data_IF_475459220036
#
_entry.id   IF_475459220036
#
_cell.length_a   1.000
_cell.length_b   1.000
_cell.length_c   1.000
_cell.angle_alpha   90.00
_cell.angle_beta   90.00
_cell.angle_gamma   90.00
#
_symmetry.space_group_name_H-M   'P 1'
#
loop_
_entity.id
_entity.type
_entity.pdbx_description
1 polymer ?
#
# COMPACT_ATOMS: atom_id res chain seq x y z
N UNK A 1 4.61 -32.47 23.88
CA UNK A 1 5.39 -32.34 22.47
C UNK A 1 4.64 -31.96 21.46
N UNK A 2 3.27 -32.50 21.37
CA UNK A 2 2.51 -31.98 20.76
C UNK A 2 1.52 -30.67 20.44
N UNK A 3 1.62 -30.20 21.80
CA UNK A 3 0.95 -28.35 21.68
C UNK A 3 1.92 -27.79 21.43
N UNK A 4 3.71 -28.06 20.97
CA UNK A 4 4.34 -26.93 20.80
C UNK A 4 4.33 -27.09 19.11
N UNK A 5 4.15 -28.06 18.57
CA UNK A 5 3.79 -28.63 17.10
C UNK A 5 2.79 -27.82 16.73
N UNK A 6 1.51 -27.32 17.43
CA UNK A 6 0.34 -27.26 16.75
C UNK A 6 0.78 -25.67 16.68
N UNK A 7 1.54 -24.97 17.67
CA UNK A 7 2.01 -23.38 18.28
C UNK A 7 2.94 -23.21 16.70
N UNK A 8 3.58 -23.83 16.25
CA UNK A 8 4.50 -23.92 15.32
C UNK A 8 3.95 -23.48 14.11
N UNK A 9 2.83 -24.49 13.95
CA UNK A 9 2.27 -24.63 12.62
C UNK A 9 0.84 -22.99 12.31
N UNK A 10 0.25 -22.76 13.34
CA UNK A 10 -0.18 -21.12 13.03
C UNK A 10 0.57 -19.64 12.99
N UNK A 11 1.96 -20.24 13.38
CA UNK A 11 2.97 -18.98 13.30
C UNK A 11 3.17 -19.30 12.08
N UNK A 12 2.93 -19.94 11.04
CA UNK A 12 3.56 -20.21 9.36
C UNK A 12 2.18 -19.86 8.57
N UNK A 13 0.94 -19.29 8.86
CA UNK A 13 -0.45 -18.98 8.39
C UNK A 13 -0.82 -17.71 7.83
N UNK A 14 0.79 -16.94 8.12
CA UNK A 14 0.50 -15.84 8.35
C UNK A 14 1.30 -14.53 6.60
N UNK A 15 1.70 -15.46 6.40
CA UNK A 15 2.55 -14.96 5.18
C UNK A 15 1.48 -14.63 4.12
N UNK A 16 0.59 -13.88 4.05
CA UNK A 16 -0.26 -13.29 2.96
C UNK A 16 0.80 -12.13 2.26
N UNK A 17 1.66 -12.10 1.53
CA UNK A 17 2.68 -11.32 0.67
C UNK A 17 2.12 -10.76 -0.30
N UNK A 18 1.40 -9.44 -0.15
CA UNK A 18 0.93 -8.76 -1.59
C UNK A 18 2.28 -8.73 -2.26
N UNK A 19 1.32 -9.03 -3.96
CA UNK A 19 2.34 -8.82 -4.79
C UNK A 19 2.87 -7.60 -5.01
N UNK A 20 3.84 -7.37 -5.02
CA UNK A 20 4.76 -5.67 -5.23
C UNK A 20 5.29 -5.80 -6.76
N UNK A 21 5.48 -4.73 -7.63
CA UNK A 21 6.07 -4.21 -8.95
C UNK A 21 6.99 -3.14 -8.40
N UNK A 22 7.61 -3.26 -9.77
CA UNK A 22 8.62 -1.89 -9.83
C UNK A 22 7.25 -0.55 -10.26
N UNK A 23 7.74 0.66 -9.42
CA UNK A 23 6.86 1.64 -9.70
C UNK A 23 6.73 2.02 -11.07
N UNK A 24 7.53 1.89 -11.48
CA UNK A 24 7.91 2.32 -13.55
C UNK A 24 6.68 1.95 -14.30
N UNK A 25 5.84 0.31 -13.66
CA UNK A 25 5.17 -0.03 -14.28
C UNK A 25 3.86 0.15 -14.03
N UNK A 26 3.58 1.53 -13.19
CA UNK A 26 2.46 2.37 -12.79
C UNK A 26 2.05 3.46 -13.76
N UNK A 27 0.97 3.18 -14.39
CA UNK A 27 0.15 4.82 -15.19
C UNK A 27 0.93 5.64 -14.32
N UNK A 28 0.33 5.98 -13.16
CA UNK A 28 0.52 7.22 -12.19
C UNK A 28 2.27 7.67 -12.32
N UNK A 29 2.84 6.60 -11.78
CA UNK A 29 4.32 7.63 -11.69
C UNK A 29 4.82 7.40 -13.45
N UNK A 30 4.56 7.08 -13.93
CA UNK A 30 4.63 7.60 -15.37
C UNK A 30 4.18 8.98 -15.91
N UNK A 31 3.00 9.29 -15.37
CA UNK A 31 2.12 10.63 -15.32
C UNK A 31 3.33 11.77 -14.18
N UNK A 32 3.42 11.32 -13.73
CA UNK A 32 4.03 11.80 -12.33
C UNK A 32 5.70 12.50 -13.22
N UNK A 33 6.09 11.14 -13.44
CA UNK A 33 7.86 11.36 -14.23
C UNK A 33 7.57 12.19 -15.45
N UNK A 34 6.33 12.37 -16.30
CA UNK A 34 6.20 13.07 -17.29
C UNK A 34 6.17 14.31 -16.98
N UNK A 35 5.02 14.85 -15.87
CA UNK A 35 5.03 16.44 -15.23
C UNK A 35 6.68 16.59 -14.30
N UNK A 36 7.18 16.08 -13.77
CA UNK A 36 8.25 16.29 -13.21
C UNK A 36 9.33 16.72 -14.43
N UNK A 37 9.79 16.03 -15.64
CA UNK A 37 10.61 16.38 -16.70
C UNK A 37 9.90 17.23 -16.92
N UNK A 38 8.62 17.95 -17.75
CA UNK A 38 7.95 18.98 -18.07
C UNK A 38 8.05 20.08 -17.76
N UNK A 39 7.99 20.43 -16.73
CA UNK A 39 7.70 21.45 -15.50
C UNK A 39 8.62 21.34 -14.68
N UNK A 40 8.93 20.61 -14.01
CA UNK A 40 10.78 20.94 -13.36
C UNK A 40 11.89 20.52 -13.71
N UNK A 41 11.88 19.92 -15.15
CA UNK A 41 13.14 20.02 -15.90
C UNK A 41 13.92 18.96 -15.57
N UNK A 42 13.45 17.81 -14.40
CA UNK A 42 14.41 16.59 -13.96
C UNK A 42 14.70 15.86 -15.14
N UNK A 43 15.74 15.18 -15.33
CA UNK A 43 16.26 14.26 -15.68
C UNK A 43 15.30 13.41 -16.02
N UNK A 44 14.88 12.67 -17.05
CA UNK A 44 14.04 11.54 -17.14
C UNK A 44 14.57 10.00 -16.59
N UNK A 45 15.84 10.20 -16.91
CA UNK A 45 16.54 8.84 -17.11
C UNK A 45 17.42 8.53 -15.54
N UNK A 46 17.58 9.23 -14.87
CA UNK A 46 17.69 9.31 -13.61
C UNK A 46 16.41 9.27 -12.71
N UNK A 47 15.60 9.79 -12.58
CA UNK A 47 14.27 9.58 -12.25
C UNK A 47 13.87 7.95 -12.66
N UNK A 48 13.39 7.76 -13.96
CA UNK A 48 13.14 6.30 -14.58
C UNK A 48 14.05 5.46 -13.01
N UNK A 49 15.52 5.44 -13.17
CA UNK A 49 16.20 4.96 -12.09
C UNK A 49 16.09 4.60 -10.73
N UNK A 50 15.97 6.01 -10.20
CA UNK A 50 15.06 6.02 -8.89
C UNK A 50 14.14 5.18 -8.88
N UNK A 51 12.63 5.19 -9.68
CA UNK A 51 11.53 4.23 -9.78
C UNK A 51 11.36 2.91 -9.71
N UNK A 52 13.04 3.16 -10.66
CA UNK A 52 12.94 1.31 -10.68
C UNK A 52 13.40 0.63 -9.81
N UNK A 53 13.91 1.45 -8.52
CA UNK A 53 14.38 0.59 -7.33
C UNK A 53 13.19 0.76 -6.11
N UNK A 54 11.89 1.55 -6.48
CA UNK A 54 11.02 1.67 -5.83
C UNK A 54 9.89 0.38 -5.97
N UNK A 55 9.67 -0.02 -5.30
CA UNK A 55 8.56 -1.27 -4.99
C UNK A 55 7.22 -1.03 -4.05
N UNK A 56 6.03 -1.04 -5.57
CA UNK A 56 4.75 -0.71 -4.72
C UNK A 56 4.03 -1.68 -4.74
N UNK A 57 3.43 -2.29 -3.82
CA UNK A 57 2.38 -3.37 -3.29
C UNK A 57 1.29 -2.81 -4.60
N UNK A 58 0.62 -4.26 -5.31
CA UNK A 58 -0.49 -3.87 -5.98
C UNK A 58 -1.84 -3.83 -5.32
N UNK A 59 -2.32 -2.94 -4.74
CA UNK A 59 -3.40 -2.74 -3.91
C UNK A 59 -4.97 -4.08 -4.63
N UNK A 60 -5.03 -5.07 -4.04
CA UNK A 60 -6.24 -5.82 -4.10
C UNK A 60 -7.24 -5.24 -4.33
N UNK A 61 -7.91 -4.48 -5.07
CA UNK A 61 -9.19 -3.44 -5.55
C UNK A 61 -10.18 -4.62 -4.60
N UNK A 62 -10.85 -5.77 -4.72
CA UNK A 62 -11.53 -6.40 -4.41
C UNK A 62 -11.70 -6.53 -3.31
N UNK A 63 -10.95 -6.22 -2.20
CA UNK A 63 -11.10 -6.42 -0.67
C UNK A 63 -11.45 -4.49 -0.17
N UNK A 64 -11.40 -3.35 -1.18
CA UNK A 64 -11.44 -2.09 -0.92
C UNK A 64 -12.94 -1.75 -0.82
N UNK A 65 -13.76 -2.52 -1.29
CA UNK A 65 -15.51 -2.53 -1.77
C UNK A 65 -15.77 -3.15 -0.29
N UNK A 66 -14.76 -4.47 0.30
CA UNK A 66 -15.75 -4.47 1.47
C UNK A 66 -15.17 -3.77 2.51
N UNK A 67 -14.34 -2.91 3.06
CA UNK A 67 -13.86 -1.85 3.90
C UNK A 67 -14.62 -0.46 3.45
N UNK A 68 -15.48 -0.34 2.01
CA UNK A 68 -15.89 1.07 2.23
C UNK A 68 -17.51 0.88 2.11
N UNK A 69 -18.17 -0.48 3.02
CA UNK A 69 -19.14 -0.19 3.82
C UNK A 69 -18.84 1.41 4.56
N UNK A 70 -19.76 2.05 4.19
CA UNK A 70 -19.47 3.00 5.00
C UNK A 70 -19.51 3.00 6.62
N UNK A 71 -18.79 3.22 7.31
CA UNK A 71 -18.03 3.16 8.18
C UNK A 71 -19.60 4.23 9.53
N UNK A 72 -20.34 3.64 9.76
CA UNK A 72 -21.99 4.32 10.45
C UNK A 72 -21.03 5.64 11.06
N UNK A 73 -21.65 6.91 10.93
CA UNK A 73 -21.32 7.87 11.19
C UNK A 73 -21.21 7.81 12.95
N UNK A 74 -19.67 7.95 13.56
CA UNK A 74 -19.93 7.62 15.02
C UNK A 74 -20.42 8.91 15.40
N UNK A 75 -21.40 8.73 16.46
CA UNK A 75 -21.54 9.88 17.39
C UNK A 75 -20.56 10.56 17.98
N UNK A 76 -20.80 12.11 17.54
CA UNK A 76 -19.99 13.34 17.78
C UNK A 76 -19.52 13.26 19.55
N UNK A 77 -18.53 13.19 19.83
CA UNK A 77 -17.89 12.51 21.29
C UNK A 77 -17.88 13.92 21.92
N UNK A 78 -18.71 13.57 23.43
CA UNK A 78 -18.54 15.25 23.89
C UNK A 78 -16.87 15.65 24.43
N UNK A 79 -17.03 16.54 24.62
CA UNK A 79 -15.44 17.30 24.91
C UNK A 79 -14.82 16.68 26.40
N UNK A 80 -16.15 16.33 27.31
CA UNK A 80 -15.36 15.72 28.26
C UNK A 80 -14.77 14.35 28.09
N UNK A 81 -15.61 13.48 27.13
CA UNK A 81 -14.78 12.14 26.97
C UNK A 81 -13.53 12.21 25.84
N UNK A 82 -13.41 13.12 25.32
CA UNK A 82 -12.05 14.03 23.99
C UNK A 82 -10.83 14.38 25.27
N UNK A 83 -10.88 14.97 26.28
CA UNK A 83 -9.81 15.00 27.19
C UNK A 83 -9.50 14.31 27.84
#
# INVERSE_FOLDING_TARGET
MLRLLALSLLLLSSTISAKTLPATQFKSTQNFINKMVKEHRFNKNELMLIFSKIELTIADKSKEKIKKKKKPKSKTMAWDKYK
#
